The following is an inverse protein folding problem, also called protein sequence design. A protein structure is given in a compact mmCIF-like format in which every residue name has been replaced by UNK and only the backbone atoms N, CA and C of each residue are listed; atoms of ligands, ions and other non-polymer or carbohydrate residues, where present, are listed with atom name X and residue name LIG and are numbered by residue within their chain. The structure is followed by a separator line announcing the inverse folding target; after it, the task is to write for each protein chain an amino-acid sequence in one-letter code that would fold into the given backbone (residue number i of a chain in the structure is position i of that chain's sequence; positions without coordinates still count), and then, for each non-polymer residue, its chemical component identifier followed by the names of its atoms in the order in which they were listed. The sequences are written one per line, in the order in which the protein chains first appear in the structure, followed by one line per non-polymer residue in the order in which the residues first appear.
data_IF_421617313830
#
_entry.id   IF_421617313830
#
_cell.length_a   1.000
_cell.length_b   1.000
_cell.length_c   1.000
_cell.angle_alpha   90.00
_cell.angle_beta   90.00
_cell.angle_gamma   90.00
#
_symmetry.space_group_name_H-M   'P 1'
#
loop_
_entity.id
_entity.type
_entity.pdbx_description
1 polymer ?
#
# COMPACT_ATOMS: atom_id res chain seq x y z
N UNK A 1 -9.50 -1.96 11.35
CA UNK A 1 -8.36 -1.22 11.78
C UNK A 1 -8.13 0.03 11.15
N UNK A 2 -7.47 1.45 12.11
CA UNK A 2 -7.65 2.66 11.29
C UNK A 2 -6.58 2.76 10.59
N UNK A 3 -6.55 3.59 9.26
CA UNK A 3 -5.60 3.67 8.61
C UNK A 3 -4.50 4.19 8.47
N UNK A 4 -4.70 5.23 9.82
CA UNK A 4 -3.41 6.07 10.77
C UNK A 4 -2.54 4.82 11.02
N UNK A 5 -2.78 3.41 11.79
CA UNK A 5 -2.03 2.78 12.03
C UNK A 5 -0.60 2.04 11.07
N UNK A 6 -1.51 2.26 9.66
CA UNK A 6 -0.47 1.88 8.26
C UNK A 6 0.68 3.09 8.36
N UNK A 7 0.00 4.28 8.62
CA UNK A 7 0.60 5.87 8.34
C UNK A 7 1.81 5.93 9.51
N UNK A 8 2.16 4.73 10.91
CA UNK A 8 2.44 4.95 11.88
C UNK A 8 3.53 3.64 11.83
N UNK A 9 2.91 2.74 10.80
CA UNK A 9 3.87 1.45 11.14
C UNK A 9 5.16 1.11 10.49
N UNK A 10 6.13 1.16 11.36
CA UNK A 10 7.61 0.84 11.18
C UNK A 10 8.24 0.20 9.92
N UNK A 11 7.48 -0.30 9.52
CA UNK A 11 7.67 -0.76 8.20
C UNK A 11 7.09 0.03 6.69
N UNK A 12 5.37 0.49 6.71
CA UNK A 12 5.07 0.76 5.82
C UNK A 12 5.75 2.50 5.64
N UNK A 13 5.95 2.81 6.39
CA UNK A 13 6.72 4.68 6.32
C UNK A 13 8.07 4.93 5.37
N UNK A 14 8.50 3.53 5.42
CA UNK A 14 10.05 3.62 4.67
C UNK A 14 9.69 2.78 3.21
N UNK A 15 8.55 2.43 3.15
CA UNK A 15 8.27 2.07 1.44
C UNK A 15 7.99 3.28 0.52
N UNK A 16 7.70 3.42 -0.44
CA UNK A 16 6.98 3.81 -1.75
C UNK A 16 5.30 3.01 -1.56
N UNK A 17 4.48 4.74 -1.39
CA UNK A 17 3.23 4.09 -1.67
C UNK A 17 2.38 4.80 -3.01
N UNK A 18 1.71 4.42 -3.28
CA UNK A 18 0.40 4.93 -4.16
C UNK A 18 -1.14 4.77 -3.62
N UNK A 19 -1.70 5.66 -4.40
CA UNK A 19 -3.19 5.95 -3.89
C UNK A 19 -3.97 5.62 -5.44
N UNK A 20 -4.92 4.58 -5.17
CA UNK A 20 -5.71 4.45 -6.01
C UNK A 20 -7.39 4.83 -5.68
N UNK A 21 -8.10 5.37 -6.21
CA UNK A 21 -9.56 5.40 -5.88
C UNK A 21 -10.62 4.72 -6.98
N UNK A 22 -11.39 3.84 -6.31
CA UNK A 22 -12.61 3.53 -7.16
C UNK A 22 -13.74 4.19 -7.51
N UNK A 23 -14.50 3.95 -8.58
CA UNK A 23 -15.56 4.92 -8.37
C UNK A 23 -16.61 4.74 -7.33
N UNK A 24 -16.73 3.49 -6.60
CA UNK A 24 -17.97 3.56 -5.60
C UNK A 24 -16.87 4.32 -3.94
N UNK A 25 -15.34 4.90 -4.07
CA UNK A 25 -14.78 5.56 -3.25
C UNK A 25 -14.10 4.85 -2.16
N UNK A 26 -13.68 3.33 -2.79
CA UNK A 26 -12.76 2.52 -2.03
C UNK A 26 -11.15 3.17 -2.68
N UNK A 27 -10.74 3.73 -1.41
CA UNK A 27 -9.24 4.34 -1.44
C UNK A 27 -8.36 2.71 -1.39
N UNK A 28 -7.39 2.76 -2.02
CA UNK A 28 -6.72 1.69 -2.68
C UNK A 28 -5.01 1.99 -2.23
N UNK A 29 -4.33 2.07 -1.28
CA UNK A 29 -3.23 2.14 -0.79
C UNK A 29 -2.25 1.18 -1.05
N UNK A 30 -1.30 0.80 -1.72
CA UNK A 30 -0.14 0.15 -2.08
C UNK A 30 1.03 0.64 -1.60
N UNK A 31 1.90 -0.01 -0.68
CA UNK A 31 3.07 0.09 -0.16
C UNK A 31 4.07 -0.87 -0.76
N UNK A 32 4.80 -0.09 -1.81
CA UNK A 32 5.78 -1.20 -2.46
C UNK A 32 7.01 -1.29 -2.13
N UNK A 33 7.25 -2.69 -1.70
CA UNK A 33 8.87 -3.16 -1.43
C UNK A 33 9.11 -3.97 -2.64
N UNK A 34 9.96 -2.77 -3.70
CA UNK A 34 10.61 -3.01 -4.65
C UNK A 34 12.00 -1.88 -5.38
N UNK A 35 13.01 -2.69 -6.12
CA UNK A 35 14.04 -1.68 -6.83
C UNK A 35 13.54 -0.60 -7.65
N UNK A 36 12.83 -0.68 -8.19
CA UNK A 36 12.26 -0.33 -9.72
C UNK A 36 10.97 0.49 -9.90
N UNK A 37 10.02 0.16 -9.15
CA UNK A 37 8.61 -0.02 -9.33
C UNK A 37 8.71 1.97 -8.76
N UNK A 38 9.81 2.80 -8.21
CA UNK A 38 9.62 4.12 -8.31
C UNK A 38 9.37 4.73 -9.77
N UNK A 39 9.89 4.20 -10.82
CA UNK A 39 10.01 5.21 -12.51
C UNK A 39 8.32 4.69 -12.64
N UNK A 40 7.92 3.52 -12.09
CA UNK A 40 6.11 3.47 -12.61
C UNK A 40 5.51 4.47 -11.93
N UNK A 41 5.37 5.30 -10.60
CA UNK A 41 4.19 5.77 -10.28
C UNK A 41 4.59 7.23 -11.01
N UNK A 42 6.26 7.53 -10.96
CA UNK A 42 6.07 9.04 -12.42
C UNK A 42 4.89 8.78 -13.74
N UNK A 43 5.58 7.69 -14.06
CA UNK A 43 4.87 7.16 -15.16
C UNK A 43 3.26 7.57 -15.29
N UNK A 44 2.59 6.57 -14.41
CA UNK A 44 1.33 6.80 -13.41
C UNK A 44 0.65 8.26 -13.41
N UNK A 45 1.68 9.09 -13.03
CA UNK A 45 1.53 10.93 -13.35
C UNK A 45 1.87 11.33 -11.27
N UNK A 46 2.28 10.49 -10.30
CA UNK A 46 2.33 10.47 -9.27
C UNK A 46 3.93 11.74 -9.06
N UNK A 47 4.08 12.56 -9.12
CA UNK A 47 5.23 13.25 -8.38
C UNK A 47 5.88 13.31 -7.02
N UNK A 48 5.20 12.59 -6.56
CA UNK A 48 5.78 12.19 -4.87
C UNK A 48 5.07 10.74 -4.14
N UNK A 49 5.67 10.45 -3.18
CA UNK A 49 4.81 9.12 -2.55
C UNK A 49 3.54 9.55 -1.90
N UNK A 50 3.16 8.83 -1.80
CA UNK A 50 1.19 9.13 -1.18
C UNK A 50 0.58 9.88 -2.33
N UNK A 51 1.12 10.27 -3.34
CA UNK A 51 0.45 10.72 -4.36
C UNK A 51 -1.19 9.65 -5.12
N UNK A 52 -1.97 9.81 -5.87
CA UNK A 52 -2.89 9.07 -6.65
C UNK A 52 -2.38 8.94 -7.98
N UNK A 53 -2.27 7.72 -8.42
CA UNK A 53 -1.91 7.46 -10.04
C UNK A 53 -2.83 6.84 -10.63
N UNK A 54 -2.89 7.35 -12.13
CA UNK A 54 -3.65 6.43 -12.89
C UNK A 54 -3.45 4.93 -12.83
N UNK A 55 -4.65 4.10 -12.53
CA UNK A 55 -3.81 2.47 -11.79
C UNK A 55 -4.02 1.97 -13.67
N UNK A 56 -4.58 2.05 -14.22
CA UNK A 56 -4.25 1.65 -15.55
C UNK A 56 -2.57 1.63 -16.04
N UNK A 57 -2.03 3.31 -16.10
CA UNK A 57 -1.04 3.15 -16.56
C UNK A 57 0.38 2.80 -15.33
N UNK A 58 -0.04 2.82 -14.34
CA UNK A 58 0.78 1.92 -12.94
C UNK A 58 1.05 0.73 -13.66
N UNK A 59 -0.22 -0.06 -13.60
CA UNK A 59 -0.23 -1.43 -13.68
C UNK A 59 0.73 -1.93 -14.97
N UNK A 60 0.15 -0.99 -16.04
CA UNK A 60 0.83 -1.60 -17.35
C UNK A 60 2.69 -1.14 -16.98
N UNK A 61 3.05 -0.60 -16.60
CA UNK A 61 4.17 -0.50 -16.23
C UNK A 61 5.31 -1.08 -15.05
N UNK A 62 4.20 -1.67 -14.33
CA UNK A 62 4.68 -2.25 -13.37
C UNK A 62 4.53 -4.14 -13.50
N UNK A 63 4.40 -4.08 -14.70
CA UNK A 63 3.76 -5.36 -15.40
C UNK A 63 5.26 -6.53 -15.29
N UNK A 64 5.20 -7.60 -15.08
CA UNK A 64 6.61 -8.70 -14.92
C UNK A 64 7.59 -8.28 -14.01
N UNK A 65 7.53 -6.99 -13.01
CA UNK A 65 8.48 -6.46 -12.00
C UNK A 65 8.26 -7.71 -10.66
N UNK A 66 9.60 -7.76 -10.55
CA UNK A 66 9.22 -8.59 -8.88
C UNK A 66 9.29 -8.16 -7.92
N UNK A 67 8.20 -7.92 -7.00
CA UNK A 67 7.84 -6.60 -5.93
C UNK A 67 7.32 -7.38 -5.40
N UNK A 68 7.36 -6.87 -3.66
CA UNK A 68 6.39 -7.44 -2.54
C UNK A 68 5.07 -6.01 -2.75
N UNK A 69 4.05 -6.11 -3.33
CA UNK A 69 2.97 -5.08 -2.62
C UNK A 69 2.15 -5.63 -1.35
N UNK A 70 1.82 -4.39 -0.76
CA UNK A 70 1.06 -4.53 0.88
C UNK A 70 0.08 -3.52 -0.29
N UNK A 71 -1.29 -3.94 -0.21
CA UNK A 71 -2.36 -3.33 -0.40
C UNK A 71 -3.65 -3.13 0.39
N UNK A 72 -3.71 -2.37 0.78
CA UNK A 72 -4.63 -2.11 1.71
C UNK A 72 -6.24 -1.36 1.12
N UNK A 73 -7.43 -2.09 1.01
CA UNK A 73 -8.69 -1.05 0.93
C UNK A 73 -9.27 -0.79 2.10
N UNK A 74 -9.41 0.99 1.70
CA UNK A 74 -9.68 1.87 2.91
C UNK A 74 -10.88 2.42 2.66
N UNK A 75 -12.06 2.57 3.32
CA UNK A 75 -13.01 2.74 3.53
C UNK A 75 -13.08 3.19 4.76
N UNK A 76 -13.77 4.54 4.93
CA UNK A 76 -14.43 5.42 5.91
C UNK A 76 -13.16 5.57 6.50
N UNK A 77 -11.91 6.05 6.36
CA UNK A 77 -10.71 5.92 7.17
C UNK A 77 -10.80 4.55 7.92
N UNK A 78 -11.05 3.35 7.89
CA UNK A 78 -10.92 1.87 8.22
C UNK A 78 -10.43 0.97 6.97
N UNK A 79 -9.21 0.37 7.45
CA UNK A 79 -8.76 -0.27 6.46
C UNK A 79 -9.74 -1.73 6.27
N UNK A 80 -10.79 -1.92 5.58
CA UNK A 80 -11.43 -3.28 5.20
C UNK A 80 -10.88 -4.39 4.22
N UNK A 81 -9.75 -4.03 4.08
CA UNK A 81 -9.20 -5.62 3.51
C UNK A 81 -7.42 -5.31 3.24
N UNK A 82 -6.98 -6.01 3.44
CA UNK A 82 -5.01 -6.17 3.74
C UNK A 82 -5.31 -7.62 2.14
N UNK A 83 -4.61 -7.36 1.14
CA UNK A 83 -4.03 -7.95 0.46
C UNK A 83 -2.84 -7.95 -0.30
N UNK A 84 -2.06 -8.89 0.39
CA UNK A 84 -0.17 -8.82 0.14
C UNK A 84 -0.36 -9.49 -1.35
N UNK A 85 0.54 -9.34 -2.46
CA UNK A 85 0.85 -10.01 -3.63
C UNK A 85 2.19 -9.76 -3.44
N UNK A 86 2.56 -11.00 -4.61
CA UNK A 86 4.66 -10.90 -5.37
C UNK A 86 5.11 -11.79 -4.15
N UNK A 87 6.28 -11.56 -4.21
CA UNK A 87 7.08 -11.90 -3.51
C UNK A 87 7.20 -11.29 -1.64
N UNK A 88 6.52 -11.17 -0.88
CA UNK A 88 6.24 -10.21 0.12
C UNK A 88 6.48 -11.21 1.49
N UNK A 89 7.24 -10.54 2.53
CA UNK A 89 6.76 -10.96 3.94
C UNK A 89 6.03 -10.73 4.24
N UNK A 90 4.92 -11.64 5.30
CA UNK A 90 3.64 -11.32 5.53
C UNK A 90 3.50 -12.00 6.97
N UNK A 91 4.37 -12.24 7.32
CA UNK A 91 4.20 -13.13 9.19
C UNK A 91 3.44 -12.12 10.09
N UNK A 92 3.58 -12.02 10.99
CA UNK A 92 2.60 -11.52 11.85
C UNK A 92 3.25 -10.26 12.55
N UNK A 93 4.85 -10.19 12.20
CA UNK A 93 5.46 -9.26 12.92
C UNK A 93 5.30 -7.48 11.53
N UNK A 94 4.93 -7.67 10.47
CA UNK A 94 4.24 -7.22 9.55
C UNK A 94 3.36 -7.10 9.22
N UNK A 95 1.95 -7.81 10.03
CA UNK A 95 0.63 -7.51 9.76
C UNK A 95 0.12 -6.40 10.63
N UNK A 96 -0.21 -5.50 10.07
CA UNK A 96 -0.56 -3.53 10.91
C UNK A 96 -1.77 -4.27 11.80
N UNK A 97 -2.39 -5.34 11.38
CA UNK A 97 -3.67 -5.72 12.66
C UNK A 97 -2.73 -6.05 14.10
N UNK A 98 -2.33 -6.96 13.75
CA UNK A 98 -1.70 -7.80 14.95
C UNK A 98 -0.59 -6.73 15.23
N UNK A 99 0.24 -5.66 14.67
CA UNK A 99 0.81 -4.57 15.53
C UNK A 99 0.03 -3.56 16.63
N UNK A 100 -1.24 -3.44 15.69
CA UNK A 100 -1.61 -2.30 16.08
C UNK A 100 -2.59 -2.74 17.34
N UNK A 101 -3.30 -3.96 17.48
CA UNK A 101 -3.61 -4.73 18.52
C UNK A 101 -2.64 -4.46 20.08
N UNK A 102 -1.72 -5.02 19.71
CA UNK A 102 -0.54 -4.90 20.35
C UNK A 102 0.24 -3.54 20.91
N UNK A 103 -0.27 -2.39 20.31
CA UNK A 103 0.50 -1.21 20.56
C UNK A 103 -0.54 -1.02 21.56
N UNK A 104 -1.83 -0.59 20.96
CA UNK A 104 -3.07 -0.59 21.87
C UNK A 104 -3.43 -1.21 23.23
N UNK A 105 -2.87 -2.54 23.67
CA UNK A 105 -2.62 -3.45 24.75
C UNK A 105 -4.36 -4.22 24.51
N UNK A 106 -4.82 -4.21 23.29
CA UNK A 106 -5.84 -5.17 22.72
C UNK A 106 -5.76 -6.42 22.56
#
# INVERSE_FOLDING_TARGET
MPVEALDTHSLFITLPMYRTLTDSGIEIRNYVNGRDVGNCFGTGGATATGNFVNANTFTTCSRGQIVCNNIFYIKNAKVVEYVPTGRCYTDETVQPQTRYLRLNGQ
#
